data_IF_830413627732
#
_entry.id   IF_830413627732
#
_cell.length_a   1.000
_cell.length_b   1.000
_cell.length_c   1.000
_cell.angle_alpha   90.00
_cell.angle_beta   90.00
_cell.angle_gamma   90.00
#
_symmetry.space_group_name_H-M   'P 1'
#
loop_
_entity.id
_entity.type
_entity.pdbx_description
1 polymer ?
#
# COMPACT_ATOMS: atom_id res chain seq x y z
N UNK A 1 23.12 35.35 32.48
CA UNK A 1 23.04 34.26 31.19
C UNK A 1 21.02 33.85 31.24
N UNK A 2 20.57 34.17 30.09
CA UNK A 2 19.25 33.81 30.16
C UNK A 2 18.68 32.74 28.97
N UNK A 3 19.07 31.45 29.69
CA UNK A 3 18.68 30.29 29.11
C UNK A 3 17.38 30.24 28.10
N UNK A 4 17.09 30.56 27.26
CA UNK A 4 16.07 30.17 26.36
C UNK A 4 15.64 29.18 26.48
N UNK A 5 14.29 28.50 27.45
CA UNK A 5 14.30 27.40 27.52
C UNK A 5 13.25 27.18 25.82
N UNK A 6 13.97 27.13 24.66
CA UNK A 6 13.53 26.53 23.43
C UNK A 6 13.09 25.18 23.50
N UNK A 7 12.30 24.90 23.60
CA UNK A 7 11.57 23.52 23.32
C UNK A 7 12.25 22.85 21.90
N UNK A 8 12.68 21.95 21.87
CA UNK A 8 13.21 21.54 20.67
C UNK A 8 11.89 20.72 19.95
N UNK A 9 11.64 20.88 18.86
CA UNK A 9 9.98 21.15 18.33
C UNK A 9 10.07 19.29 18.11
N UNK A 10 11.32 18.25 18.22
CA UNK A 10 11.18 17.08 18.11
C UNK A 10 9.96 16.73 19.67
N UNK A 11 10.48 17.19 20.96
CA UNK A 11 10.10 17.59 21.90
C UNK A 11 8.65 18.12 22.14
N UNK A 12 8.27 18.88 21.69
CA UNK A 12 6.90 19.33 21.08
C UNK A 12 6.03 18.44 20.27
N UNK A 13 6.60 18.07 19.13
CA UNK A 13 6.05 16.78 18.71
C UNK A 13 5.62 15.90 19.62
N UNK A 14 6.82 14.89 20.35
CA UNK A 14 6.28 14.13 21.26
C UNK A 14 5.77 14.25 21.96
N UNK A 15 5.63 15.40 22.88
CA UNK A 15 4.28 15.62 24.25
C UNK A 15 2.79 16.11 23.62
N UNK A 16 3.14 16.39 22.36
CA UNK A 16 1.47 16.65 21.56
C UNK A 16 0.72 15.24 21.56
N UNK A 17 1.76 14.04 21.16
CA UNK A 17 1.25 12.81 20.43
C UNK A 17 1.25 11.52 21.77
N UNK A 18 2.26 11.39 22.29
CA UNK A 18 2.84 11.03 23.42
C UNK A 18 1.58 10.40 24.40
N UNK A 19 1.02 11.52 24.85
CA UNK A 19 0.34 11.81 26.22
C UNK A 19 -1.45 10.24 25.50
N UNK A 20 -1.69 10.95 24.78
CA UNK A 20 -3.15 10.62 24.24
C UNK A 20 -2.73 8.87 23.63
N UNK A 21 -1.83 8.78 22.77
CA UNK A 21 -1.33 7.39 22.42
C UNK A 21 -0.93 6.03 23.32
N UNK A 22 -0.53 6.89 24.67
CA UNK A 22 -0.23 6.05 26.03
C UNK A 22 -1.57 6.25 26.89
N UNK A 23 -1.98 6.94 26.66
CA UNK A 23 -3.35 6.56 27.70
C UNK A 23 -4.36 6.02 26.70
N UNK A 24 -3.95 5.68 25.32
CA UNK A 24 -5.16 4.58 24.66
C UNK A 24 -4.74 3.46 24.66
N UNK A 25 -3.37 3.17 24.90
CA UNK A 25 -3.06 2.18 25.06
C UNK A 25 -3.07 1.28 26.28
N UNK A 26 -2.68 2.07 28.09
CA UNK A 26 -2.80 1.85 28.93
C UNK A 26 -4.36 1.04 29.41
N UNK A 27 -5.68 1.80 28.32
CA UNK A 27 -7.17 1.65 28.56
C UNK A 27 -7.05 0.49 27.13
N UNK A 28 -6.17 -0.30 27.18
CA UNK A 28 -6.42 -0.49 26.35
C UNK A 28 -6.99 -1.30 24.62
N UNK A 29 -7.20 0.42 24.34
CA UNK A 29 -8.28 0.62 23.09
C UNK A 29 -7.06 0.52 22.03
N UNK A 30 -6.07 0.49 22.08
CA UNK A 30 -5.27 0.76 20.51
C UNK A 30 -4.12 -0.37 20.77
N UNK A 31 -3.45 -0.53 19.67
CA UNK A 31 -2.32 -1.73 20.10
C UNK A 31 -2.20 -3.06 20.73
N UNK A 32 -3.41 -3.57 20.16
CA UNK A 32 -3.53 -4.99 20.15
C UNK A 32 -3.02 -6.03 19.23
N UNK A 33 -2.86 -7.07 19.49
CA UNK A 33 -2.19 -8.07 18.42
C UNK A 33 -2.93 -8.88 17.97
N UNK A 34 -3.27 -8.87 16.70
CA UNK A 34 -4.09 -9.57 16.13
C UNK A 34 -3.46 -11.13 16.46
N UNK A 35 -4.19 -12.15 16.51
CA UNK A 35 -3.65 -13.56 16.43
C UNK A 35 -4.08 -14.48 15.11
N UNK A 36 -5.93 -14.29 15.11
CA UNK A 36 -6.13 -14.39 13.79
C UNK A 36 -7.15 -13.84 13.65
N UNK A 37 -7.97 -13.73 11.96
CA UNK A 37 -8.67 -13.27 11.65
C UNK A 37 -9.43 -14.38 10.65
N UNK A 38 -10.82 -14.26 10.74
CA UNK A 38 -12.15 -15.12 10.46
C UNK A 38 -12.69 -13.94 9.76
N UNK A 39 -13.10 -13.86 8.42
CA UNK A 39 -13.45 -13.11 8.01
C UNK A 39 -13.81 -11.45 8.65
N UNK A 40 -14.83 -10.65 9.23
CA UNK A 40 -14.46 -9.59 9.71
C UNK A 40 -14.19 -9.67 11.29
N UNK A 41 -13.78 -11.15 11.72
CA UNK A 41 -13.86 -11.21 13.11
C UNK A 41 -12.17 -11.25 13.31
N UNK A 42 -11.91 -10.54 14.30
CA UNK A 42 -10.40 -10.60 14.85
C UNK A 42 -10.48 -11.29 15.92
N UNK A 43 -9.61 -12.08 16.48
CA UNK A 43 -8.91 -12.47 17.87
C UNK A 43 -7.53 -11.71 17.98
N UNK A 44 -7.61 -11.29 19.23
CA UNK A 44 -6.35 -10.76 19.55
C UNK A 44 -5.69 -12.11 20.48
N UNK A 45 -4.56 -11.54 20.80
CA UNK A 45 -3.33 -12.49 21.37
C UNK A 45 -3.72 -12.36 22.94
N UNK A 46 -4.55 -11.10 23.50
CA UNK A 46 -5.18 -11.35 24.44
C UNK A 46 -6.28 -12.27 25.16
N UNK A 47 -6.60 -12.94 24.00
CA UNK A 47 -8.23 -14.13 23.66
C UNK A 47 -9.27 -13.35 23.39
N UNK A 48 -9.45 -12.08 23.01
CA UNK A 48 -10.63 -10.73 22.60
C UNK A 48 -10.92 -11.40 21.94
N UNK A 49 -12.12 -11.48 21.13
CA UNK A 49 -12.61 -11.43 20.12
C UNK A 49 -13.49 -10.06 19.96
N UNK A 50 -13.35 -9.54 18.63
CA UNK A 50 -13.88 -8.03 17.88
C UNK A 50 -14.64 -8.59 16.53
N UNK A 51 -15.32 -7.34 16.21
CA UNK A 51 -15.42 -7.50 14.58
C UNK A 51 -14.98 -6.07 14.57
N UNK A 52 -14.29 -6.33 13.45
CA UNK A 52 -13.18 -5.01 12.17
C UNK A 52 -14.66 -4.17 11.57
N UNK A 53 -14.31 -2.94 11.15
CA UNK A 53 -14.63 -1.88 10.86
C UNK A 53 -13.87 -1.24 9.98
N UNK A 54 -12.46 -0.89 10.47
CA UNK A 54 -11.53 -0.63 9.85
C UNK A 54 -10.97 -0.90 8.64
N UNK A 55 -10.63 -2.02 8.22
CA UNK A 55 -10.52 -2.78 7.17
C UNK A 55 -10.72 -1.91 5.77
N UNK A 56 -10.26 -1.57 4.67
CA UNK A 56 -10.59 -1.03 3.65
C UNK A 56 -10.93 -2.35 2.63
N UNK A 57 -10.86 -3.07 3.06
CA UNK A 57 -11.47 -4.65 2.23
C UNK A 57 -13.07 -4.35 2.39
N UNK A 58 -13.53 -3.87 0.99
CA UNK A 58 -14.74 -3.81 0.59
C UNK A 58 -15.43 -5.58 0.46
N UNK A 59 -14.61 -6.05 -0.64
CA UNK A 59 -15.09 -6.99 -1.25
C UNK A 59 -14.52 -8.45 -0.24
N UNK A 60 -14.02 -8.38 0.66
CA UNK A 60 -13.44 -9.27 1.86
C UNK A 60 -12.49 -10.60 0.43
N UNK A 61 -12.13 -10.04 -0.15
CA UNK A 61 -11.22 -10.64 -1.33
C UNK A 61 -9.65 -11.57 -0.78
N UNK A 62 -9.02 -10.44 0.05
CA UNK A 62 -7.62 -11.12 0.55
C UNK A 62 -7.76 -12.70 1.50
N UNK A 63 -9.13 -13.28 1.88
CA UNK A 63 -9.12 -14.19 2.20
C UNK A 63 -10.08 -15.28 1.32
N UNK A 64 -9.73 -14.77 0.19
CA UNK A 64 -10.48 -15.85 -0.81
C UNK A 64 -9.73 -16.77 -1.27
N UNK A 65 -10.31 -18.07 -0.91
CA UNK A 65 -9.73 -19.57 -1.24
C UNK A 65 -8.72 -19.44 -2.62
N UNK A 66 -9.38 -19.19 -3.88
CA UNK A 66 -8.98 -19.03 -4.87
C UNK A 66 -8.01 -17.86 -5.22
N UNK A 67 -7.74 -16.95 -4.75
CA UNK A 67 -7.16 -15.84 -4.90
C UNK A 67 -5.49 -16.24 -4.13
N UNK A 68 -5.51 -16.97 -2.74
CA UNK A 68 -4.56 -17.55 -2.18
C UNK A 68 -3.82 -18.50 -2.75
N UNK A 69 -4.56 -19.37 -3.72
CA UNK A 69 -3.61 -20.87 -4.46
C UNK A 69 -3.23 -20.26 -5.66
N UNK A 70 -3.79 -18.97 -6.66
CA UNK A 70 -3.28 -18.35 -7.82
C UNK A 70 -1.92 -17.34 -6.93
N UNK A 71 -1.88 -17.59 -5.84
CA UNK A 71 -0.89 -16.54 -5.38
C UNK A 71 0.26 -17.13 -5.46
N UNK A 72 -0.10 -18.46 -4.59
CA UNK A 72 0.84 -19.64 -4.19
C UNK A 72 1.50 -19.89 -5.89
N UNK A 73 0.47 -20.27 -6.60
CA UNK A 73 0.97 -20.90 -8.11
C UNK A 73 1.95 -19.95 -9.27
N UNK A 74 1.56 -18.24 -8.33
CA UNK A 74 2.32 -17.43 -9.35
C UNK A 74 3.63 -17.47 -8.76
N UNK A 75 3.85 -17.46 -7.42
CA UNK A 75 5.36 -17.61 -6.28
C UNK A 75 5.99 -18.93 -6.38
N UNK A 76 5.15 -19.83 -7.12
CA UNK A 76 6.15 -20.89 -7.56
C UNK A 76 6.93 -20.91 -9.07
N UNK A 77 6.19 -20.07 -9.48
CA UNK A 77 7.00 -19.78 -11.32
C UNK A 77 7.73 -18.41 -11.12
N UNK A 78 7.51 -17.30 -10.70
CA UNK A 78 8.09 -16.51 -10.86
C UNK A 78 8.94 -16.02 -9.53
N UNK A 79 8.76 -16.69 -8.60
CA UNK A 79 9.42 -16.10 -7.15
C UNK A 79 8.95 -15.20 -6.73
N UNK A 80 9.17 -14.51 -5.71
CA UNK A 80 8.92 -13.59 -4.19
C UNK A 80 8.50 -11.97 -5.11
N UNK A 81 10.01 -11.57 -5.20
CA UNK A 81 10.68 -10.80 -6.06
C UNK A 81 11.48 -10.82 -7.22
N UNK A 82 11.07 -9.75 -8.42
CA UNK A 82 12.15 -9.92 -9.60
C UNK A 82 13.42 -8.84 -9.58
N UNK A 83 13.45 -7.59 -8.06
CA UNK A 83 14.58 -7.35 -7.92
C UNK A 83 14.77 -6.19 -8.76
N UNK A 84 14.47 -5.82 -9.94
CA UNK A 84 14.80 -5.10 -10.98
C UNK A 84 13.59 -4.13 -11.36
N UNK A 85 14.32 -3.63 -11.85
CA UNK A 85 13.46 -2.24 -12.32
C UNK A 85 12.44 -2.73 -13.86
N UNK A 86 11.35 -1.58 -13.81
CA UNK A 86 10.46 -2.19 -14.95
C UNK A 86 11.32 -2.10 -16.19
N UNK A 87 12.40 -1.03 -16.30
CA UNK A 87 12.66 -0.72 -17.37
C UNK A 87 13.91 -1.62 -17.68
N UNK A 88 14.53 -2.41 -16.93
CA UNK A 88 15.58 -3.35 -17.14
C UNK A 88 15.22 -4.78 -17.56
N UNK A 89 13.79 -5.46 -16.68
CA UNK A 89 13.45 -6.60 -16.76
C UNK A 89 11.77 -6.29 -16.23
N UNK A 90 10.61 -7.03 -16.76
CA UNK A 90 9.59 -7.56 -16.68
C UNK A 90 9.10 -9.06 -15.98
N UNK A 91 8.22 -9.39 -15.50
CA UNK A 91 7.65 -10.70 -15.53
C UNK A 91 6.40 -10.57 -16.28
N UNK A 92 5.80 -11.74 -16.95
CA UNK A 92 5.23 -12.46 -17.98
C UNK A 92 3.96 -11.84 -17.52
N UNK A 93 3.57 -12.20 -15.74
CA UNK A 93 2.38 -11.87 -14.91
C UNK A 93 1.95 -10.01 -15.07
N UNK A 94 3.11 -9.16 -15.41
CA UNK A 94 2.97 -7.81 -15.45
C UNK A 94 2.47 -7.63 -16.74
N UNK A 95 2.52 -8.00 -17.68
CA UNK A 95 1.68 -7.38 -18.60
C UNK A 95 0.27 -8.03 -18.86
N UNK A 96 0.08 -9.62 -18.26
CA UNK A 96 -1.03 -10.12 -18.54
C UNK A 96 -2.29 -9.08 -17.41
N UNK A 97 -2.05 -8.62 -16.45
CA UNK A 97 -2.45 -8.08 -15.35
C UNK A 97 -2.52 -6.44 -16.02
N UNK A 98 -1.71 -5.86 -16.48
CA UNK A 98 -2.08 -4.55 -17.47
C UNK A 98 -3.03 -4.55 -18.43
N UNK A 99 -3.21 -6.08 -19.51
CA UNK A 99 -4.22 -5.99 -20.43
C UNK A 99 -5.21 -6.41 -19.86
N UNK A 100 -5.57 -7.15 -18.69
CA UNK A 100 -7.41 -7.45 -17.82
C UNK A 100 -7.10 -6.02 -17.12
N UNK A 101 -6.61 -5.45 -16.86
CA UNK A 101 -7.06 -4.42 -16.41
C UNK A 101 -7.65 -2.98 -17.37
N UNK A 102 -6.56 -2.69 -18.39
CA UNK A 102 -7.40 -2.46 -19.66
C UNK A 102 -8.48 -2.33 -20.12
N UNK A 103 -9.05 -4.05 -20.17
CA UNK A 103 -10.46 -4.43 -20.12
C UNK A 103 -11.24 -3.80 -19.38
N UNK A 104 -11.00 -3.31 -18.14
CA UNK A 104 -11.82 -3.40 -17.08
C UNK A 104 -12.24 -1.96 -17.07
N UNK A 105 -11.17 -0.79 -17.61
CA UNK A 105 -11.00 0.51 -17.97
C UNK A 105 -11.53 0.83 -18.82
N UNK A 106 -11.71 0.42 -19.94
CA UNK A 106 -12.88 0.73 -21.25
C UNK A 106 -11.43 0.49 -22.47
N UNK A 107 -10.46 0.14 -22.40
CA UNK A 107 -9.35 -0.09 -23.62
C UNK A 107 -8.21 1.22 -22.73
N UNK A 108 -8.59 1.79 -22.20
CA UNK A 108 -7.11 2.75 -21.21
C UNK A 108 -6.10 2.55 -21.08
N UNK A 109 -5.00 2.78 -21.60
CA UNK A 109 -3.47 2.44 -21.34
C UNK A 109 -3.30 2.33 -19.65
N UNK A 110 -2.74 1.42 -19.01
CA UNK A 110 -3.01 0.81 -17.93
C UNK A 110 -1.01 0.17 -17.65
N UNK A 111 -1.03 1.07 -16.34
CA UNK A 111 0.45 0.96 -15.53
C UNK A 111 0.45 0.91 -13.98
N UNK A 112 0.66 -0.51 -13.80
CA UNK A 112 0.70 -0.92 -12.79
C UNK A 112 1.94 -0.48 -11.78
N UNK A 113 1.94 -0.04 -10.54
CA UNK A 113 2.80 0.02 -9.35
C UNK A 113 2.86 -0.20 -8.11
N UNK A 114 3.62 -0.74 -7.00
CA UNK A 114 3.61 -1.12 -6.16
C UNK A 114 2.58 -1.03 -5.11
N UNK A 115 2.35 0.77 -5.04
CA UNK A 115 1.26 1.31 -4.31
C UNK A 115 1.16 2.42 -4.92
N UNK A 116 -0.41 2.80 -4.53
CA UNK A 116 -1.08 4.13 -5.02
C UNK A 116 0.20 5.62 -4.88
N UNK A 117 0.57 5.07 -3.54
CA UNK A 117 1.61 6.29 -3.03
C UNK A 117 3.03 6.53 -3.44
N UNK A 118 3.41 5.41 -4.62
CA UNK A 118 3.66 5.45 -5.57
C UNK A 118 3.67 5.97 -7.08
N UNK A 119 2.50 6.07 -7.06
CA UNK A 119 1.28 6.77 -8.54
C UNK A 119 1.12 8.09 -8.13
N UNK A 120 1.19 8.07 -7.00
CA UNK A 120 0.88 10.47 -6.31
C UNK A 120 2.34 10.97 -6.77
N UNK A 121 3.52 10.20 -6.33
CA UNK A 121 4.94 10.46 -6.37
C UNK A 121 5.55 10.68 -7.93
N UNK A 122 4.80 9.64 -8.64
CA UNK A 122 4.94 9.66 -10.23
C UNK A 122 4.62 9.95 -11.45
N UNK A 123 3.32 10.43 -11.07
CA UNK A 123 2.47 10.91 -11.68
C UNK A 123 2.77 12.10 -12.55
N UNK A 124 2.92 13.54 -11.87
CA UNK A 124 3.24 14.60 -12.52
C UNK A 124 4.35 14.70 -13.29
N UNK A 125 5.47 12.91 -13.49
CA UNK A 125 6.79 12.95 -14.02
C UNK A 125 6.40 12.11 -15.36
N UNK A 126 5.43 11.15 -15.15
CA UNK A 126 4.76 10.45 -16.20
C UNK A 126 3.97 11.39 -17.43
N UNK A 127 2.80 12.42 -16.66
CA UNK A 127 2.51 13.25 -17.53
C UNK A 127 3.67 14.18 -18.42
N UNK A 128 4.83 14.74 -17.65
CA UNK A 128 5.45 15.24 -18.80
C UNK A 128 6.58 14.62 -19.80
N UNK A 129 6.78 13.28 -19.22
CA UNK A 129 7.39 12.67 -20.56
C UNK A 129 6.56 12.28 -21.87
N UNK A 130 5.04 11.89 -21.55
CA UNK A 130 4.21 11.57 -22.48
C UNK A 130 4.08 12.97 -23.25
N UNK A 131 3.96 13.88 -23.15
CA UNK A 131 3.96 15.13 -23.34
C UNK A 131 5.21 16.10 -24.28
N UNK A 132 6.58 15.42 -24.05
CA UNK A 132 7.66 16.09 -24.09
C UNK A 132 7.83 14.58 -25.55
N UNK A 133 7.54 13.64 -25.25
CA UNK A 133 7.54 12.61 -26.48
C UNK A 133 6.32 12.36 -27.25
N UNK A 134 5.24 13.21 -27.14
CA UNK A 134 4.59 13.61 -28.31
C UNK A 134 4.92 14.64 -28.96
N UNK A 135 5.30 15.89 -28.40
CA UNK A 135 5.81 17.30 -29.11
C UNK A 135 7.19 16.87 -30.11
N UNK A 136 7.81 15.93 -29.64
CA UNK A 136 8.99 15.33 -30.47
C UNK A 136 8.97 14.79 -31.23
N UNK A 137 7.52 14.29 -31.60
CA UNK A 137 7.13 13.33 -33.25
C UNK A 137 6.22 14.61 -33.97
N UNK A 138 6.54 15.50 -33.72
CA UNK A 138 5.58 16.65 -34.81
C UNK A 138 6.91 17.45 -35.05
N UNK A 139 8.10 17.64 -35.18
CA UNK A 139 9.18 18.08 -35.46
C UNK A 139 10.04 17.80 -36.37
N UNK A 140 9.62 16.56 -37.26
CA UNK A 140 9.83 16.12 -38.92
C UNK A 140 8.64 16.68 -39.66
#
# INVERSE_FOLDING_TARGET
MNQRNEQDWMTIRKSRTTGILNQAIKEDLTGFTVTKRIDKKITTDKGKTFTEFVSCSYLGLENHPALIEAAKQAMSKTGIHLSSSRGAMRPQYLQQLEELLSEIYRGNSVVVFTSTSNVHLGVPWIRIVSAISKKGGQLL
#
